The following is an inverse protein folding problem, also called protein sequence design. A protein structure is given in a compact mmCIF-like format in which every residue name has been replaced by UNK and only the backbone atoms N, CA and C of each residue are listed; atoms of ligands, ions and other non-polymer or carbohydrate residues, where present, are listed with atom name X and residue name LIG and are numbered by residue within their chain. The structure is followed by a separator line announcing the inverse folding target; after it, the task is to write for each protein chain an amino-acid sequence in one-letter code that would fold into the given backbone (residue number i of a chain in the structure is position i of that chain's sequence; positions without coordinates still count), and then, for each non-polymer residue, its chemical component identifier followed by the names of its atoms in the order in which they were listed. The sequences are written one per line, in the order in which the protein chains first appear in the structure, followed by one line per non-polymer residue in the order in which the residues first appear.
data_IF_119446458764
#
_entry.id   IF_119446458764
#
_cell.length_a   1.000
_cell.length_b   1.000
_cell.length_c   1.000
_cell.angle_alpha   90.00
_cell.angle_beta   90.00
_cell.angle_gamma   90.00
#
_symmetry.space_group_name_H-M   'P 1'
#
loop_
_entity.id
_entity.type
_entity.pdbx_description
1 polymer ?
#
# COMPACT_ATOMS: atom_id res chain seq x y z
N UNK A 1 -13.02 23.82 -44.92
CA UNK A 1 -13.34 23.51 -43.63
C UNK A 1 -12.20 24.50 -43.07
N UNK A 2 -13.01 25.80 -42.48
CA UNK A 2 -12.23 26.61 -42.05
C UNK A 2 -11.31 26.31 -40.92
N UNK A 3 -10.02 26.14 -41.14
CA UNK A 3 -8.51 25.81 -40.08
C UNK A 3 -8.98 26.20 -39.22
N UNK A 4 -9.60 26.88 -38.09
CA UNK A 4 -10.12 27.24 -37.15
C UNK A 4 -10.77 26.46 -36.21
N UNK A 5 -11.46 25.41 -36.96
CA UNK A 5 -11.97 24.36 -36.05
C UNK A 5 -11.15 23.04 -35.72
N UNK A 6 -10.28 22.77 -37.07
CA UNK A 6 -8.76 22.05 -36.69
C UNK A 6 -8.07 22.59 -35.58
N UNK A 7 -7.77 23.94 -35.09
CA UNK A 7 -7.46 24.34 -34.49
C UNK A 7 -7.90 23.83 -32.96
N UNK A 8 -9.36 24.85 -33.00
CA UNK A 8 -10.19 24.29 -31.36
C UNK A 8 -9.95 23.03 -31.37
N UNK A 9 -10.07 21.59 -32.64
CA UNK A 9 -9.94 20.39 -32.00
C UNK A 9 -8.85 20.02 -31.28
N UNK A 10 -7.45 20.32 -31.75
CA UNK A 10 -6.12 20.40 -31.33
C UNK A 10 -5.99 20.87 -29.89
N UNK A 11 -6.64 22.39 -29.38
CA UNK A 11 -6.58 22.53 -28.42
C UNK A 11 -7.26 21.78 -26.87
N UNK A 12 -8.54 21.01 -27.77
CA UNK A 12 -9.54 19.92 -27.00
C UNK A 12 -8.71 18.73 -26.62
N UNK A 13 -8.05 18.31 -27.75
CA UNK A 13 -7.46 17.18 -27.52
C UNK A 13 -6.10 17.14 -26.67
N UNK A 14 -5.25 18.44 -26.46
CA UNK A 14 -4.17 18.96 -25.71
C UNK A 14 -4.69 18.63 -24.39
N UNK A 15 -6.23 19.15 -24.03
CA UNK A 15 -6.56 19.57 -22.77
C UNK A 15 -6.78 17.98 -21.90
N UNK A 16 -7.74 16.95 -22.92
CA UNK A 16 -7.57 16.09 -21.87
C UNK A 16 -6.48 15.10 -22.27
N UNK A 17 -5.29 15.10 -23.27
CA UNK A 17 -3.97 14.91 -22.74
C UNK A 17 -3.41 15.10 -21.42
N UNK A 18 -4.10 16.23 -21.18
CA UNK A 18 -3.14 16.87 -20.09
C UNK A 18 -3.83 16.18 -19.14
N UNK A 19 -5.07 16.27 -18.75
CA UNK A 19 -5.91 15.95 -18.13
C UNK A 19 -5.90 14.47 -17.68
N UNK A 20 -6.15 13.42 -18.56
CA UNK A 20 -5.51 11.96 -18.49
C UNK A 20 -4.35 11.94 -17.93
N UNK A 21 -3.01 12.52 -18.17
CA UNK A 21 -1.53 12.09 -17.64
C UNK A 21 -1.49 12.84 -16.18
N UNK A 22 -2.52 13.89 -15.58
CA UNK A 22 -2.31 13.83 -14.34
C UNK A 22 -3.26 12.71 -13.41
N UNK A 23 -4.14 11.88 -14.09
CA UNK A 23 -4.98 11.06 -13.19
C UNK A 23 -4.02 9.75 -12.87
N UNK A 24 -3.24 9.58 -13.48
CA UNK A 24 -2.04 8.17 -12.81
C UNK A 24 -1.43 8.51 -11.81
N UNK A 25 -1.84 9.49 -11.25
CA UNK A 25 -0.59 10.11 -9.94
C UNK A 25 -1.74 9.87 -8.64
N UNK A 26 -2.93 9.41 -8.71
CA UNK A 26 -3.67 9.44 -7.35
C UNK A 26 -3.73 8.07 -6.91
N UNK A 27 -2.52 7.86 -5.64
CA UNK A 27 -2.45 6.68 -4.78
C UNK A 27 -3.97 6.20 -4.05
N UNK A 28 -4.60 5.29 -4.53
CA UNK A 28 -5.56 4.51 -4.08
C UNK A 28 -5.38 3.78 -3.01
N UNK A 29 -6.44 3.51 -2.02
CA UNK A 29 -6.48 2.78 -0.98
C UNK A 29 -7.03 1.30 -1.36
N UNK A 30 -6.13 0.29 -1.63
CA UNK A 30 -6.80 -0.72 -2.21
C UNK A 30 -6.04 -2.04 -1.69
N UNK A 31 -6.55 -3.40 -2.07
CA UNK A 31 -6.37 -4.53 -1.28
C UNK A 31 -4.95 -5.27 -1.71
N UNK A 32 -4.33 -6.62 -1.34
CA UNK A 32 -3.14 -6.91 -1.73
C UNK A 32 -4.13 -7.53 -3.19
N UNK A 33 -4.83 -7.94 -3.44
CA UNK A 33 -5.56 -8.26 -4.93
C UNK A 33 -5.57 -7.55 -6.19
N UNK A 34 -6.17 -5.85 -5.40
CA UNK A 34 -5.62 -5.47 -5.98
C UNK A 34 -4.75 -4.93 -6.85
N UNK A 35 -3.70 -4.76 -6.09
CA UNK A 35 -2.40 -4.38 -6.01
C UNK A 35 -1.74 -5.48 -6.79
N UNK A 36 -1.91 -6.77 -6.50
CA UNK A 36 -0.96 -7.85 -7.42
C UNK A 36 -1.94 -7.52 -8.96
N UNK A 37 -3.12 -7.43 -9.07
CA UNK A 37 -3.80 -7.59 -10.37
C UNK A 37 -3.36 -6.41 -11.33
N UNK A 38 -3.01 -5.16 -10.29
CA UNK A 38 -2.16 -3.73 -11.00
C UNK A 38 -0.94 -4.14 -11.63
N UNK A 39 -0.22 -4.67 -10.50
CA UNK A 39 1.70 -5.28 -11.36
C UNK A 39 1.52 -6.30 -12.14
N UNK A 40 0.71 -7.08 -12.44
CA UNK A 40 0.22 -8.18 -13.65
C UNK A 40 -0.07 -7.21 -15.06
N UNK A 41 -0.67 -6.10 -14.49
CA UNK A 41 -1.01 -5.66 -15.82
C UNK A 41 -0.09 -4.30 -16.05
N UNK A 42 1.21 -4.57 -15.20
CA UNK A 42 2.60 -3.40 -15.49
C UNK A 42 2.07 -2.32 -14.86
N UNK A 43 1.51 -1.87 -14.27
CA UNK A 43 1.51 -0.71 -13.22
C UNK A 43 2.10 -0.35 -11.76
N UNK A 44 3.00 0.04 -11.98
CA UNK A 44 3.89 0.31 -10.68
C UNK A 44 3.67 1.25 -9.25
N UNK A 45 2.10 1.83 -9.73
CA UNK A 45 2.05 2.91 -9.07
C UNK A 45 2.03 2.50 -7.65
N UNK A 46 2.19 3.99 -6.84
CA UNK A 46 2.03 3.37 -5.33
C UNK A 46 0.83 3.02 -4.91
N UNK A 47 0.61 2.35 -4.11
CA UNK A 47 -0.97 1.87 -3.64
C UNK A 47 -1.14 2.08 -2.27
N UNK A 48 -1.90 2.46 -1.43
CA UNK A 48 -1.73 2.29 -0.29
C UNK A 48 -3.04 0.84 0.53
N UNK A 49 -2.49 0.02 1.11
CA UNK A 49 -3.28 -1.07 1.61
C UNK A 49 -3.48 -1.44 3.21
N UNK A 50 -4.49 -1.23 3.56
CA UNK A 50 -4.98 -1.09 5.13
C UNK A 50 -5.13 -2.75 5.36
N UNK A 51 -4.43 -3.18 6.58
CA UNK A 51 -4.44 -4.27 7.27
C UNK A 51 -3.86 -4.13 8.41
N UNK A 52 -3.98 -5.72 9.27
CA UNK A 52 -3.44 -6.11 10.35
C UNK A 52 -2.54 -6.68 10.31
N UNK A 53 -1.78 -6.85 11.36
CA UNK A 53 -0.33 -7.41 11.59
C UNK A 53 -0.46 -8.90 11.62
N UNK A 54 -0.11 -10.08 11.17
CA UNK A 54 -0.54 -11.24 11.56
C UNK A 54 0.07 -11.41 12.85
N UNK A 55 -0.55 -12.10 13.45
CA UNK A 55 -0.14 -12.49 14.93
C UNK A 55 -0.46 -14.15 15.48
N UNK A 56 0.40 -14.72 16.25
CA UNK A 56 0.15 -16.39 16.50
C UNK A 56 -0.78 -15.84 17.37
N UNK A 57 -1.60 -17.22 18.44
CA UNK A 57 -2.03 -17.50 19.57
C UNK A 57 -1.84 -16.68 20.98
N UNK A 58 -0.31 -16.83 20.71
CA UNK A 58 0.47 -15.80 21.72
C UNK A 58 0.50 -14.83 21.87
N UNK A 59 -0.15 -13.97 20.77
CA UNK A 59 0.33 -12.29 20.23
C UNK A 59 1.33 -12.28 18.89
N UNK A 60 2.18 -13.11 18.97
CA UNK A 60 3.84 -12.68 18.18
C UNK A 60 3.24 -12.44 16.75
N UNK A 61 3.64 -11.44 16.39
CA UNK A 61 4.21 -11.21 14.81
C UNK A 61 4.84 -12.28 13.82
N UNK A 62 3.78 -12.57 13.24
CA UNK A 62 4.11 -13.89 12.30
C UNK A 62 5.16 -13.26 11.23
N UNK A 63 6.06 -13.98 10.51
CA UNK A 63 6.71 -13.46 9.51
C UNK A 63 7.34 -12.46 9.87
N UNK A 64 7.81 -12.10 10.90
CA UNK A 64 8.28 -10.53 11.13
C UNK A 64 10.15 -11.13 11.78
N UNK A 65 11.03 -11.05 10.25
CA UNK A 65 12.16 -11.49 10.04
C UNK A 65 12.90 -9.84 9.43
N UNK A 66 13.97 -9.50 10.88
CA UNK A 66 14.43 -8.26 10.56
C UNK A 66 15.92 -8.66 9.62
N UNK A 67 16.67 -8.07 8.52
CA UNK A 67 17.68 -8.23 7.99
C UNK A 67 19.10 -8.77 9.08
N UNK A 68 20.13 -9.34 8.50
CA UNK A 68 21.20 -9.40 9.35
C UNK A 68 21.86 -7.54 9.68
N UNK A 69 21.72 -6.81 9.03
CA UNK A 69 22.19 -5.50 9.06
C UNK A 69 21.11 -4.43 9.96
N UNK A 70 20.27 -4.78 9.78
CA UNK A 70 18.78 -4.45 10.05
C UNK A 70 18.74 -3.30 9.68
N UNK A 71 18.84 -2.80 8.46
CA UNK A 71 18.20 -2.02 7.38
C UNK A 71 16.66 -2.19 6.95
N UNK A 72 16.65 -3.26 6.64
CA UNK A 72 15.20 -4.00 6.31
C UNK A 72 14.78 -5.00 7.33
N UNK A 73 13.51 -5.32 6.82
CA UNK A 73 12.65 -6.25 8.01
C UNK A 73 11.41 -6.72 6.68
N UNK A 74 11.28 -8.05 7.43
CA UNK A 74 10.04 -8.49 6.19
C UNK A 74 8.64 -8.66 7.67
N UNK A 75 7.48 -9.04 6.90
CA UNK A 75 6.25 -8.83 8.56
C UNK A 75 5.34 -9.37 6.91
N UNK A 76 4.49 -10.20 7.72
CA UNK A 76 2.78 -10.94 7.48
C UNK A 76 2.39 -9.98 7.70
N UNK A 77 1.11 -9.35 6.95
CA UNK A 77 -0.04 -8.56 6.70
C UNK A 77 -0.98 -9.50 6.19
N UNK A 78 -2.06 -9.25 6.55
CA UNK A 78 -3.80 -9.39 6.43
C UNK A 78 -4.24 -8.63 6.25
N UNK A 79 -4.67 -8.02 4.92
CA UNK A 79 -5.88 -7.12 4.51
C UNK A 79 -6.98 -6.95 4.77
N UNK A 80 -8.14 -6.06 4.65
CA UNK A 80 -9.16 -6.56 4.70
C UNK A 80 -9.78 -7.43 3.97
N UNK A 81 -9.67 -7.81 2.79
CA UNK A 81 -10.41 -9.04 2.46
C UNK A 81 -9.68 -10.06 3.15
N UNK A 82 -9.20 -10.50 3.83
CA UNK A 82 -8.32 -11.75 4.50
C UNK A 82 -7.33 -12.03 4.16
N UNK A 83 -6.26 -11.29 2.89
CA UNK A 83 -5.44 -11.88 1.90
C UNK A 83 -4.39 -11.75 2.81
N UNK A 84 -3.29 -12.53 2.85
CA UNK A 84 -2.00 -12.90 3.88
C UNK A 84 -1.08 -12.65 2.55
N UNK A 85 -0.36 -11.74 2.98
CA UNK A 85 0.68 -11.19 1.97
C UNK A 85 2.24 -10.61 2.54
N UNK A 86 2.98 -11.30 2.16
CA UNK A 86 4.29 -11.04 2.75
C UNK A 86 4.72 -9.45 2.66
N UNK A 87 5.06 -8.68 3.24
CA UNK A 87 5.62 -7.20 3.23
C UNK A 87 7.26 -7.08 3.03
N UNK A 88 7.86 -6.30 2.44
CA UNK A 88 9.27 -6.21 2.52
C UNK A 88 8.44 -4.50 3.18
N UNK A 89 9.95 -4.38 3.76
CA UNK A 89 10.03 -2.68 4.22
C UNK A 89 11.96 -2.44 4.12
N UNK A 90 12.11 -1.46 3.04
CA UNK A 90 13.50 -1.27 2.83
C UNK A 90 14.27 0.03 4.36
N UNK A 91 13.81 0.26 4.94
CA UNK A 91 14.15 0.55 6.75
C UNK A 91 14.32 0.12 7.62
N UNK A 92 14.80 0.68 8.87
CA UNK A 92 15.18 0.02 9.93
C UNK A 92 13.44 -0.07 10.66
N UNK A 93 13.62 -1.09 11.51
CA UNK A 93 11.99 -1.83 11.73
C UNK A 93 11.39 -0.51 13.25
N UNK A 94 10.38 0.07 12.82
CA UNK A 94 9.94 1.23 14.11
C UNK A 94 9.73 0.20 15.32
N UNK A 95 10.34 1.23 16.59
CA UNK A 95 10.16 0.43 17.32
C UNK A 95 9.07 0.36 18.22
N UNK A 96 7.69 0.95 17.91
CA UNK A 96 6.32 0.57 17.90
C UNK A 96 5.58 -0.13 16.83
N UNK A 97 6.45 -0.53 15.86
CA UNK A 97 5.46 -1.50 14.88
C UNK A 97 5.16 -2.57 15.72
N UNK A 98 5.39 -3.40 16.96
CA UNK A 98 5.42 -4.49 16.85
C UNK A 98 3.87 -3.93 18.22
N UNK A 99 3.64 -2.75 18.67
CA UNK A 99 2.32 -2.37 19.31
C UNK A 99 1.60 -2.08 18.30
N UNK A 100 1.39 -1.78 17.37
CA UNK A 100 0.56 -1.52 16.36
C UNK A 100 -0.32 -2.40 16.10
N UNK A 101 -1.41 -2.53 16.23
CA UNK A 101 -2.88 -3.98 15.94
C UNK A 101 -3.24 -3.56 14.52
N UNK A 102 -3.21 -2.59 14.08
CA UNK A 102 -3.28 -2.07 12.02
C UNK A 102 -2.44 -0.97 11.64
N UNK A 103 -2.09 -1.68 10.27
CA UNK A 103 -0.99 -0.80 9.68
C UNK A 103 -1.40 -0.12 8.38
N UNK A 104 -1.18 0.99 7.91
CA UNK A 104 -1.40 1.06 6.36
C UNK A 104 -0.10 1.18 5.91
N UNK A 105 0.35 -0.08 4.66
CA UNK A 105 1.47 -0.11 3.81
C UNK A 105 1.18 0.90 2.56
N UNK A 106 2.48 1.52 2.05
CA UNK A 106 2.18 2.32 0.74
C UNK A 106 3.57 1.91 -0.46
N UNK A 107 3.00 0.91 -1.31
CA UNK A 107 4.27 0.87 -1.91
C UNK A 107 3.11 -0.24 -3.19
N UNK A 108 4.19 -0.97 -4.05
CA UNK A 108 3.94 -1.78 -4.88
C UNK A 108 4.26 -3.44 -4.74
N UNK A 109 3.44 -3.87 -5.82
CA UNK A 109 3.94 -5.36 -5.95
C UNK A 109 5.52 -5.41 -6.59
N UNK A 110 6.47 -5.98 -6.17
CA UNK A 110 7.87 -6.68 -7.08
C UNK A 110 7.82 -7.67 -7.14
N UNK A 111 8.04 -8.22 -8.32
CA UNK A 111 8.25 -9.93 -8.10
C UNK A 111 7.53 -10.87 -7.21
N UNK A 112 6.52 -10.82 -6.82
CA UNK A 112 5.77 -11.55 -5.96
C UNK A 112 5.27 -11.25 -4.42
N UNK A 113 6.48 -10.18 -4.20
CA UNK A 113 6.61 -9.57 -2.64
C UNK A 113 5.64 -8.14 -3.01
N UNK A 114 5.04 -7.54 -1.85
CA UNK A 114 4.93 -6.59 -1.93
C UNK A 114 5.96 -5.60 -1.04
N UNK A 115 6.45 -4.09 -1.95
CA UNK A 115 7.38 -3.72 -1.68
C UNK A 115 6.77 -2.22 -1.00
N UNK A 116 6.77 -2.57 0.12
CA UNK A 116 6.52 -0.87 1.30
C UNK A 116 7.49 0.28 1.16
N UNK A 117 7.46 1.37 0.51
CA UNK A 117 8.10 2.65 0.59
C UNK A 117 7.96 3.14 1.76
N UNK A 118 6.68 3.32 2.69
CA UNK A 118 6.55 3.98 3.84
C UNK A 118 5.74 2.90 4.98
N UNK A 119 5.41 3.14 5.91
CA UNK A 119 4.42 1.94 6.87
C UNK A 119 3.86 3.79 7.61
N UNK A 120 2.43 3.52 7.26
CA UNK A 120 1.88 4.19 8.19
C UNK A 120 0.39 3.42 10.06
N UNK A 121 1.83 3.65 11.14
CA UNK A 121 1.35 2.95 12.22
C UNK A 121 0.06 3.79 12.61
N UNK A 122 -1.46 2.78 12.86
CA UNK A 122 -2.01 2.82 13.81
C UNK A 122 -2.26 3.29 15.02
N UNK A 123 -2.14 3.97 16.13
CA UNK A 123 -2.35 3.46 17.29
C UNK A 123 -3.55 2.82 17.63
N UNK A 124 -3.71 2.10 18.64
CA UNK A 124 -4.99 1.50 19.03
C UNK A 124 -5.82 2.54 19.44
N UNK A 125 -7.10 2.54 19.26
CA UNK A 125 -8.07 3.90 19.05
C UNK A 125 -8.34 3.70 20.53
N UNK A 126 -7.93 4.61 21.38
CA UNK A 126 -8.29 5.16 22.52
C UNK A 126 -9.85 4.39 23.48
N UNK A 127 -10.50 3.58 22.41
CA UNK A 127 -11.85 2.77 23.21
C UNK A 127 -11.73 1.51 23.12
N UNK A 128 -10.52 0.72 23.26
CA UNK A 128 -10.33 -0.59 23.60
C UNK A 128 -9.95 -1.04 25.07
N UNK A 129 -10.47 -0.33 25.54
CA UNK A 129 -10.53 -0.83 27.03
C UNK A 129 -11.65 -0.33 27.50
N UNK A 130 -12.84 -1.75 27.24
CA UNK A 130 -13.74 -2.05 28.81
C UNK A 130 -14.82 -3.26 27.87
N UNK A 131 -14.59 -4.54 27.74
CA UNK A 131 -14.95 -5.75 27.42
C UNK A 131 -14.37 -6.31 28.66
N UNK A 132 -14.62 -6.16 29.59
CA UNK A 132 -14.60 -6.95 30.74
C UNK A 132 -15.99 -7.56 31.12
N UNK A 133 -16.16 -9.04 31.02
CA UNK A 133 -17.23 -10.24 30.88
C UNK A 133 -16.52 -10.52 32.48
#
# INVERSE_FOLDING_TARGET
MKKSYIFGIIVIAAAIMMIVSTAGDASSYVTFKDAHDMALDGNNTKIHVVGELKKSAEGEIIGLNPSDDKLSFTFMMVDENGIEQEVFYNEPMPADFKRSEQVVVIGSFQKGTFVADKILMKCPSKYQEETVI
#
